data_IF_051890261426
#
_entry.id   IF_051890261426
#
_cell.length_a   1.000
_cell.length_b   1.000
_cell.length_c   1.000
_cell.angle_alpha   90.00
_cell.angle_beta   90.00
_cell.angle_gamma   90.00
#
_symmetry.space_group_name_H-M   'P 1'
#
loop_
_entity.id
_entity.type
_entity.pdbx_description
1 polymer ?
#
# COMPACT_ATOMS: atom_id res chain seq x y z
N UNK A 1 36.97 7.99 -19.59
CA UNK A 1 36.89 8.47 -18.08
C UNK A 1 35.77 8.87 -18.31
N UNK A 2 34.40 8.55 -18.94
CA UNK A 2 33.10 9.52 -18.66
C UNK A 2 32.25 8.20 -17.83
N UNK A 3 32.06 7.27 -17.07
CA UNK A 3 31.17 6.85 -16.58
C UNK A 3 31.04 6.71 -15.22
N UNK A 4 32.00 7.73 -14.46
CA UNK A 4 31.58 8.26 -13.35
C UNK A 4 30.90 9.41 -12.89
N UNK A 5 30.33 10.11 -14.76
CA UNK A 5 29.49 11.59 -14.19
C UNK A 5 28.07 11.33 -14.36
N UNK A 6 27.72 10.06 -14.58
CA UNK A 6 26.24 9.66 -15.02
C UNK A 6 26.12 9.16 -13.79
N UNK A 7 26.40 8.57 -13.29
CA UNK A 7 26.07 8.11 -12.12
C UNK A 7 26.05 8.75 -10.15
N UNK A 8 27.13 9.59 -10.71
CA UNK A 8 27.05 11.06 -9.64
C UNK A 8 26.03 11.81 -9.87
N UNK A 9 25.36 12.32 -10.83
CA UNK A 9 24.53 13.33 -11.62
C UNK A 9 22.91 12.76 -11.19
N UNK A 10 22.70 11.39 -11.53
CA UNK A 10 21.45 10.37 -10.78
C UNK A 10 21.25 10.79 -9.39
N UNK A 11 22.58 10.19 -8.56
CA UNK A 11 22.66 10.08 -7.09
C UNK A 11 22.67 11.50 -6.63
N UNK A 12 23.23 12.30 -6.82
CA UNK A 12 22.79 13.88 -7.03
C UNK A 12 21.47 14.10 -6.74
N UNK A 13 20.99 14.10 -8.25
CA UNK A 13 19.73 14.64 -8.49
C UNK A 13 18.04 13.36 -7.34
N UNK A 14 18.50 12.27 -6.44
CA UNK A 14 18.26 11.80 -5.78
C UNK A 14 18.01 12.40 -4.62
N UNK A 15 18.93 13.22 -3.74
CA UNK A 15 19.35 13.49 -2.95
C UNK A 15 18.90 14.91 -2.88
N UNK A 16 17.95 15.15 -3.89
CA UNK A 16 17.92 16.98 -4.36
C UNK A 16 16.19 16.93 -3.96
N UNK A 17 15.78 16.09 -3.85
CA UNK A 17 13.61 15.87 -3.59
C UNK A 17 13.46 15.35 -2.16
N UNK A 18 12.41 15.99 -2.01
CA UNK A 18 11.93 15.51 -0.69
C UNK A 18 10.82 15.03 -1.00
N UNK A 19 10.35 13.64 -0.39
CA UNK A 19 9.09 12.95 -1.07
C UNK A 19 8.12 12.64 0.98
N UNK A 20 7.03 13.32 0.28
CA UNK A 20 5.88 13.04 1.46
C UNK A 20 4.65 12.26 1.29
N UNK A 21 4.41 11.00 1.86
CA UNK A 21 3.47 10.59 1.69
C UNK A 21 2.26 10.65 2.57
N UNK A 22 1.11 11.21 2.18
CA UNK A 22 -0.38 11.12 2.93
C UNK A 22 -0.82 9.77 2.87
N UNK A 23 -1.52 9.26 4.10
CA UNK A 23 -1.87 7.84 4.12
C UNK A 23 -2.65 7.59 5.26
N UNK A 24 -3.76 6.77 4.57
CA UNK A 24 -4.61 5.77 5.89
C UNK A 24 -3.40 4.68 6.50
N UNK A 25 -3.30 4.97 7.68
CA UNK A 25 -2.45 3.66 7.80
C UNK A 25 -2.31 2.82 8.15
N UNK A 26 -4.07 1.91 8.50
CA UNK A 26 -4.03 0.59 8.05
C UNK A 26 -4.58 0.22 6.18
N UNK A 27 -4.48 0.84 5.93
CA UNK A 27 -5.11 1.06 4.52
C UNK A 27 -4.33 -0.09 3.60
N UNK A 28 -4.81 -1.23 2.86
CA UNK A 28 -3.95 -1.90 1.74
C UNK A 28 -3.20 -1.40 0.99
N UNK A 29 -4.04 -0.11 -0.37
CA UNK A 29 -3.57 0.81 -0.72
C UNK A 29 -2.31 1.56 -0.37
N UNK A 30 -2.30 1.88 0.55
CA UNK A 30 -1.38 2.68 1.41
C UNK A 30 -0.29 1.67 1.98
N UNK A 31 -0.21 0.92 2.17
CA UNK A 31 1.15 -0.36 2.37
C UNK A 31 1.07 -0.63 1.00
N UNK A 32 1.07 -0.28 -0.04
CA UNK A 32 1.33 -0.71 -1.88
C UNK A 32 2.23 -0.01 -2.27
N UNK A 33 1.97 1.60 -1.69
CA UNK A 33 2.87 2.85 -1.54
C UNK A 33 4.24 2.48 -1.13
N UNK A 34 3.90 2.49 0.50
CA UNK A 34 4.89 2.26 1.37
C UNK A 34 5.96 1.34 1.22
N UNK A 35 5.53 0.14 1.04
CA UNK A 35 6.40 -1.04 0.36
C UNK A 35 6.84 -0.73 -0.54
N UNK A 36 6.92 0.15 -1.78
CA UNK A 36 7.68 0.54 -2.78
C UNK A 36 8.47 1.14 -2.55
N UNK A 37 8.48 2.47 -1.64
CA UNK A 37 9.03 3.60 -1.26
C UNK A 37 10.33 2.43 -0.37
N UNK A 38 10.23 1.77 0.43
CA UNK A 38 10.61 0.90 1.51
C UNK A 38 11.83 -0.02 0.37
N UNK A 39 10.87 -0.70 -0.38
CA UNK A 39 11.63 -1.64 -1.41
C UNK A 39 12.62 -0.78 -2.29
N UNK A 40 12.72 0.32 -2.48
CA UNK A 40 13.88 0.92 -3.11
C UNK A 40 14.62 2.17 -2.22
N UNK A 41 14.62 1.82 -0.93
CA UNK A 41 15.25 2.83 0.43
C UNK A 41 14.90 4.13 -0.07
N UNK A 42 14.28 4.68 -0.89
CA UNK A 42 13.44 6.05 -0.82
C UNK A 42 13.41 6.68 0.42
N UNK A 43 14.02 7.64 1.03
CA UNK A 43 13.41 8.36 2.41
C UNK A 43 12.39 9.02 2.17
N UNK A 44 11.22 9.11 3.35
CA UNK A 44 9.87 10.04 3.21
C UNK A 44 9.41 10.16 4.54
N UNK A 45 8.96 11.32 4.35
CA UNK A 45 8.28 11.83 5.23
C UNK A 45 6.47 11.45 5.62
N UNK A 46 5.92 10.21 6.29
CA UNK A 46 4.54 10.65 6.11
C UNK A 46 4.20 10.34 7.29
N UNK A 47 2.83 11.49 6.89
CA UNK A 47 1.54 11.59 7.28
C UNK A 47 0.77 11.09 7.83
N UNK A 48 0.58 10.04 8.48
CA UNK A 48 -0.40 8.99 8.84
C UNK A 48 -1.77 9.61 8.98
N UNK A 49 -2.56 9.26 8.80
CA UNK A 49 -4.51 9.76 9.17
C UNK A 49 -5.07 8.08 9.53
N UNK A 50 -6.30 8.60 10.63
CA UNK A 50 -7.54 7.74 10.37
C UNK A 50 -8.47 7.91 9.53
N UNK A 51 -9.17 7.15 8.83
CA UNK A 51 -10.63 7.04 7.67
C UNK A 51 -11.08 8.36 8.92
N UNK A 52 -11.67 9.59 8.26
CA UNK A 52 -12.41 10.76 7.78
C UNK A 52 -11.75 11.83 8.31
N UNK A 53 -10.38 11.29 9.42
CA UNK A 53 -9.69 12.01 9.43
C UNK A 53 -8.65 12.86 8.12
N UNK A 54 -8.12 11.48 7.61
CA UNK A 54 -7.25 12.30 6.34
C UNK A 54 -7.79 13.00 5.26
N UNK A 55 -9.30 13.21 5.64
CA UNK A 55 -9.83 14.48 4.30
C UNK A 55 -9.34 15.66 5.28
N UNK A 56 -9.50 15.97 6.07
CA UNK A 56 -8.71 16.83 6.86
C UNK A 56 -7.18 16.90 6.44
N UNK A 57 -6.68 16.12 6.53
CA UNK A 57 -5.16 16.34 6.01
C UNK A 57 -5.02 16.36 4.78
N UNK A 58 -6.16 15.93 3.71
CA UNK A 58 -5.87 16.17 2.44
C UNK A 58 -6.70 17.72 2.07
N UNK A 59 -7.03 18.06 2.73
CA UNK A 59 -7.85 19.43 2.43
C UNK A 59 -7.24 20.46 1.28
N UNK A 60 -6.08 20.89 1.36
CA UNK A 60 -4.80 21.48 0.71
C UNK A 60 -4.28 20.63 -0.11
N UNK A 61 -4.34 19.16 -0.15
CA UNK A 61 -3.65 18.29 -0.77
C UNK A 61 -4.64 17.52 -2.35
N UNK A 62 -5.59 18.12 -2.73
CA UNK A 62 -6.75 17.87 -3.69
C UNK A 62 -6.36 16.83 -4.65
N UNK A 63 -6.90 15.47 -5.20
CA UNK A 63 -6.39 14.95 -6.26
C UNK A 63 -7.09 16.29 -7.54
N UNK A 64 -6.05 16.35 -8.48
CA UNK A 64 -6.61 17.08 -9.58
C UNK A 64 -7.35 16.03 -10.81
N UNK A 65 -7.35 14.36 -10.70
CA UNK A 65 -8.14 13.70 -11.62
C UNK A 65 -8.98 12.84 -10.86
N UNK A 66 -9.84 13.68 -9.93
CA UNK A 66 -11.29 12.87 -9.39
C UNK A 66 -12.06 12.77 -10.50
N UNK A 67 -12.53 11.81 -10.72
CA UNK A 67 -13.43 11.28 -12.00
C UNK A 67 -14.53 11.49 -10.86
N UNK A 68 -15.92 12.44 -11.88
CA UNK A 68 -16.99 12.85 -11.20
C UNK A 68 -17.84 11.41 -11.09
N UNK A 69 -18.50 11.34 -10.06
CA UNK A 69 -19.10 10.33 -9.62
C UNK A 69 -19.52 10.09 -7.85
N UNK A 70 -21.04 9.23 -7.72
CA UNK A 70 -21.03 9.17 -6.43
C UNK A 70 -20.77 8.53 -5.27
N UNK A 71 -19.76 9.38 -4.54
CA UNK A 71 -18.97 9.21 -3.44
C UNK A 71 -17.31 9.07 -3.99
N UNK A 72 -17.17 9.79 -5.31
CA UNK A 72 -16.28 10.13 -5.18
C UNK A 72 -15.43 10.93 -4.85
N UNK A 73 -14.37 11.18 -4.06
CA UNK A 73 -13.73 12.34 -3.03
C UNK A 73 -12.91 12.42 -3.64
N UNK A 74 -12.24 14.16 -3.80
CA UNK A 74 -10.55 14.58 -4.30
C UNK A 74 -10.06 14.24 -2.85
N UNK A 75 -9.79 13.63 -1.80
CA UNK A 75 -9.51 12.93 -1.06
C UNK A 75 -8.80 12.05 -0.88
N UNK A 76 -7.82 11.41 -1.60
CA UNK A 76 -7.67 9.87 -1.89
C UNK A 76 -6.34 9.63 -1.16
N UNK A 77 -6.05 8.79 -0.99
CA UNK A 77 -4.62 8.09 -0.05
C UNK A 77 -4.82 6.81 -0.95
N UNK A 78 -3.07 6.28 -1.05
CA UNK A 78 -2.07 7.37 -0.51
C UNK A 78 -1.90 8.48 -1.75
N UNK A 79 -1.52 9.61 -1.02
CA UNK A 79 -1.05 10.60 -2.23
C UNK A 79 0.61 11.13 -1.90
N UNK A 80 1.44 10.71 -2.78
CA UNK A 80 2.41 10.82 -2.96
C UNK A 80 3.11 12.54 -3.37
N UNK A 81 3.65 13.36 -2.64
CA UNK A 81 4.25 14.42 -3.45
C UNK A 81 5.75 14.73 -3.41
N UNK A 82 5.95 14.98 -4.38
CA UNK A 82 7.74 14.85 -5.06
C UNK A 82 7.87 16.74 -5.36
N UNK A 83 8.46 17.38 -3.92
CA UNK A 83 9.11 18.44 -4.11
C UNK A 83 11.01 18.69 -4.81
N UNK A 84 11.01 19.42 -5.21
CA UNK A 84 12.34 20.24 -4.95
C UNK A 84 13.07 20.30 -3.18
N UNK A 85 14.15 19.72 -2.86
CA UNK A 85 14.59 20.05 -1.60
C UNK A 85 14.91 21.66 -1.95
N UNK A 86 14.40 23.02 -0.90
CA UNK A 86 14.89 23.84 -1.08
C UNK A 86 16.20 24.17 -0.37
N UNK A 87 17.48 24.32 -1.51
CA UNK A 87 19.12 24.09 -1.32
C UNK A 87 19.48 25.55 -1.35
N UNK A 88 18.49 26.58 -1.04
CA UNK A 88 19.26 28.29 -0.62
C UNK A 88 19.70 28.50 -1.97
N UNK A 89 20.35 27.79 -3.30
CA UNK A 89 20.92 27.87 -3.91
C UNK A 89 21.00 28.43 -5.23
N UNK A 90 19.27 27.80 -5.80
CA UNK A 90 18.70 28.66 -7.01
C UNK A 90 17.63 29.25 -6.99
N UNK A 91 17.58 30.31 -7.38
CA UNK A 91 16.55 31.40 -7.94
C UNK A 91 15.75 30.21 -9.22
N UNK A 92 16.15 29.27 -9.46
CA UNK A 92 15.41 28.38 -10.89
C UNK A 92 13.63 27.96 -9.89
N UNK A 93 13.14 28.64 -9.90
CA UNK A 93 11.32 27.89 -9.23
C UNK A 93 10.93 26.89 -10.75
N UNK A 94 11.46 26.82 -10.91
CA UNK A 94 10.77 26.12 -12.49
C UNK A 94 10.80 24.21 -12.08
N UNK A 95 11.06 23.52 -11.36
CA UNK A 95 11.14 22.20 -11.20
C UNK A 95 9.64 22.43 -10.59
N UNK A 96 8.60 21.38 -11.33
CA UNK A 96 7.57 21.68 -10.90
C UNK A 96 7.38 20.20 -9.71
N UNK A 97 6.24 20.67 -8.48
CA UNK A 97 5.58 19.87 -7.75
C UNK A 97 4.91 18.90 -8.36
N UNK A 98 5.01 17.10 -8.21
CA UNK A 98 4.81 16.05 -8.68
C UNK A 98 4.04 15.93 -7.91
N UNK A 99 3.06 15.54 -7.86
CA UNK A 99 1.83 14.56 -7.39
C UNK A 99 1.18 13.34 -7.75
N UNK A 100 1.31 12.09 -7.17
CA UNK A 100 0.70 10.75 -7.44
C UNK A 100 -0.49 10.52 -6.45
N UNK A 101 -1.41 9.95 -6.81
CA UNK A 101 -2.57 9.69 -5.76
C UNK A 101 -3.11 8.41 -6.11
N UNK A 102 -2.47 7.69 -6.87
CA UNK A 102 -2.87 6.13 -7.22
C UNK A 102 -1.73 5.22 -6.77
N UNK A 103 -1.84 4.30 -6.06
CA UNK A 103 -0.61 3.07 -5.54
C UNK A 103 0.09 3.08 -6.58
N UNK A 104 -0.40 2.39 -7.48
CA UNK A 104 -0.02 2.10 -9.48
C UNK A 104 1.13 2.52 -9.50
N UNK A 105 0.29 3.68 -10.00
CA UNK A 105 1.33 4.84 -10.33
C UNK A 105 2.26 5.57 -9.34
N UNK A 106 2.40 5.45 -7.96
CA UNK A 106 3.33 5.45 -7.12
C UNK A 106 4.24 4.59 -7.74
N UNK A 107 4.28 2.93 -7.48
CA UNK A 107 4.83 1.51 -8.06
C UNK A 107 6.10 1.68 -8.79
N UNK A 108 5.03 2.69 -10.48
CA UNK A 108 5.35 2.94 -11.50
C UNK A 108 7.03 3.53 -11.42
N UNK A 109 6.47 5.20 -10.84
CA UNK A 109 7.05 5.97 -11.01
C UNK A 109 8.45 5.42 -9.67
N UNK A 110 8.30 5.01 -8.96
CA UNK A 110 9.35 4.57 -8.01
C UNK A 110 10.16 3.60 -8.87
N UNK A 111 9.97 2.37 -9.31
CA UNK A 111 10.24 1.60 -10.23
C UNK A 111 11.23 2.13 -11.42
N UNK A 112 10.69 3.24 -12.18
CA UNK A 112 11.35 4.01 -13.13
C UNK A 112 12.51 4.61 -12.67
N UNK A 113 12.33 5.76 -11.82
CA UNK A 113 13.18 7.00 -11.06
C UNK A 113 14.56 5.89 -10.13
N UNK A 114 14.25 4.63 -9.64
CA UNK A 114 15.06 4.46 -8.28
C UNK A 114 15.30 2.67 -8.75
N UNK A 115 15.39 2.20 -9.74
CA UNK A 115 15.67 0.98 -10.38
C UNK A 115 16.83 0.76 -10.14
N UNK A 116 17.94 -0.15 -10.37
CA UNK A 116 18.91 -0.33 -10.30
C UNK A 116 18.67 -0.23 -12.10
N UNK A 117 20.14 -0.10 -12.76
CA UNK A 117 20.61 -0.07 -14.07
C UNK A 117 20.34 -1.63 -14.64
N UNK A 118 19.66 -2.21 -15.71
CA UNK A 118 19.94 -3.28 -16.70
C UNK A 118 21.02 -3.93 -16.06
N UNK A 119 22.41 -3.31 -16.33
CA UNK A 119 23.54 -4.06 -16.85
C UNK A 119 24.51 -3.68 -15.14
N UNK A 120 23.83 -3.19 -13.92
CA UNK A 120 24.74 -3.41 -13.03
C UNK A 120 25.05 -4.65 -12.30
N UNK A 121 26.19 -5.05 -12.86
CA UNK A 121 26.64 -6.73 -12.18
C UNK A 121 26.88 -6.90 -10.91
N UNK A 122 25.64 -6.65 -10.09
CA UNK A 122 25.76 -7.22 -8.78
C UNK A 122 26.43 -5.98 -7.66
N UNK A 123 27.10 -5.08 -8.23
CA UNK A 123 27.77 -4.29 -7.49
C UNK A 123 27.33 -2.83 -6.73
N UNK A 124 25.85 -2.57 -7.05
CA UNK A 124 25.05 -1.57 -6.51
C UNK A 124 23.87 -2.72 -5.66
N UNK A 125 23.95 -1.75 -4.34
CA UNK A 125 23.01 -1.67 -3.50
C UNK A 125 21.20 -2.01 -4.16
N UNK A 126 21.38 -1.58 -4.87
CA UNK A 126 20.05 -0.96 -5.36
C UNK A 126 18.61 -2.39 -6.55
N UNK A 127 18.02 -2.11 -5.80
CA UNK A 127 16.92 -2.80 -5.71
C UNK A 127 16.75 -3.02 -7.45
N UNK A 128 15.91 -4.55 -7.83
CA UNK A 128 15.36 -4.32 -9.09
C UNK A 128 14.15 -3.68 -9.64
N UNK A 129 14.78 -2.87 -11.33
CA UNK A 129 12.92 -2.68 -11.78
C UNK A 129 11.50 -3.79 -11.21
N UNK A 130 10.84 -3.36 -10.92
CA UNK A 130 9.51 -4.58 -10.75
C UNK A 130 8.31 -4.54 -11.71
N UNK A 131 8.69 -3.68 -13.00
CA UNK A 131 7.91 -4.10 -14.45
C UNK A 131 8.99 -4.69 -15.43
N UNK A 132 9.83 -5.44 -14.75
CA UNK A 132 10.85 -5.94 -15.82
C UNK A 132 11.09 -5.24 -16.90
N UNK A 133 12.70 -5.66 -17.96
CA UNK A 133 13.22 -4.74 -19.29
C UNK A 133 12.33 -5.25 -20.69
N UNK A 134 11.59 -6.46 -20.42
CA UNK A 134 10.94 -7.16 -21.88
C UNK A 134 10.06 -5.98 -21.60
N UNK A 135 9.27 -5.83 -22.86
CA UNK A 135 7.84 -5.51 -23.20
C UNK A 135 6.54 -6.38 -22.97
N UNK A 136 6.56 -7.86 -22.86
CA UNK A 136 5.76 -9.15 -22.56
C UNK A 136 5.68 -9.09 -21.26
N UNK A 137 6.63 -9.26 -20.63
CA UNK A 137 6.61 -9.00 -18.93
C UNK A 137 5.85 -8.09 -18.33
N UNK A 138 6.31 -7.06 -18.72
CA UNK A 138 5.47 -5.19 -18.30
C UNK A 138 4.24 -5.26 -18.59
N UNK A 139 4.01 -6.05 -19.47
CA UNK A 139 2.27 -6.10 -19.76
C UNK A 139 1.56 -6.95 -19.15
N UNK A 140 2.77 -8.32 -18.99
CA UNK A 140 1.35 -9.26 -17.97
C UNK A 140 1.61 -8.51 -16.60
N UNK A 141 2.38 -7.73 -16.13
CA UNK A 141 2.67 -7.04 -14.58
C UNK A 141 1.32 -6.01 -14.47
N UNK A 142 1.24 -5.05 -15.42
CA UNK A 142 0.22 -4.46 -15.24
C UNK A 142 -1.18 -5.02 -15.42
N UNK A 143 -1.22 -5.50 -16.25
CA UNK A 143 -2.63 -6.40 -16.38
C UNK A 143 -3.22 -7.49 -15.12
N UNK A 144 -1.43 -7.44 -14.19
CA UNK A 144 -2.20 -8.51 -12.97
C UNK A 144 -2.38 -7.12 -12.09
N UNK A 145 -1.56 -6.53 -11.62
CA UNK A 145 -2.12 -5.04 -10.60
C UNK A 145 -3.44 -4.48 -11.40
N UNK A 146 -4.00 -4.17 -12.62
CA UNK A 146 -5.46 -4.18 -12.63
C UNK A 146 -6.26 -4.54 -12.55
N UNK A 147 -6.24 -5.90 -12.77
CA UNK A 147 -6.93 -7.62 -12.15
C UNK A 147 -7.20 -7.07 -10.70
N UNK A 148 -6.05 -7.13 -9.93
CA UNK A 148 -5.81 -7.07 -8.53
C UNK A 148 -6.28 -5.69 -8.04
N UNK A 149 -6.46 -4.86 -8.28
CA UNK A 149 -6.95 -3.40 -8.03
C UNK A 149 -8.72 -3.82 -8.43
N UNK A 150 -9.22 -4.53 -8.97
CA UNK A 150 -10.52 -4.56 -9.29
C UNK A 150 -11.03 -5.54 -8.77
N UNK A 151 -10.14 -6.46 -8.24
CA UNK A 151 -11.07 -8.24 -7.84
C UNK A 151 -10.65 -8.70 -6.51
N UNK A 152 -9.36 -8.17 -6.17
CA UNK A 152 -8.71 -8.35 -4.83
C UNK A 152 -8.81 -7.24 -4.09
N UNK A 153 -8.50 -5.71 -4.41
CA UNK A 153 -8.64 -4.44 -3.56
C UNK A 153 -9.83 -4.17 -2.84
N UNK A 154 -10.88 -3.84 -3.73
CA UNK A 154 -12.17 -3.74 -3.19
C UNK A 154 -12.74 -4.80 -2.41
N UNK A 155 -12.39 -6.07 -2.47
CA UNK A 155 -13.60 -7.01 -1.84
C UNK A 155 -12.55 -7.77 -0.25
N UNK A 156 -11.40 -7.56 -1.45
CA UNK A 156 -10.72 -7.76 0.72
C UNK A 156 -11.27 -6.54 1.74
N UNK A 157 -11.28 -5.11 1.59
CA UNK A 157 -11.52 -4.01 1.75
C UNK A 157 -13.02 -4.58 2.27
N UNK A 158 -14.35 -5.25 1.42
CA UNK A 158 -15.33 -5.19 1.97
C UNK A 158 -15.63 -6.12 2.97
N UNK A 159 -15.17 -7.28 2.56
CA UNK A 159 -14.85 -8.78 3.46
C UNK A 159 -14.34 -8.19 4.63
N UNK A 160 -13.09 -7.70 5.24
CA UNK A 160 -12.59 -7.26 6.63
C UNK A 160 -13.39 -6.38 6.94
N UNK A 161 -13.60 -5.22 6.07
CA UNK A 161 -14.63 -4.12 7.20
C UNK A 161 -16.03 -4.76 7.60
N UNK A 162 -16.79 -5.49 6.95
CA UNK A 162 -17.87 -6.55 7.48
C UNK A 162 -17.19 -6.97 8.57
N UNK A 163 -16.51 -7.47 8.96
CA UNK A 163 -15.89 -8.12 10.17
C UNK A 163 -15.50 -7.34 11.29
N UNK A 164 -14.90 -5.98 11.16
CA UNK A 164 -14.57 -5.15 11.93
C UNK A 164 -15.34 -4.28 11.91
N UNK A 165 -16.29 -3.50 11.34
CA UNK A 165 -17.10 -2.57 11.89
C UNK A 165 -18.12 -2.76 11.78
N UNK A 166 -19.44 -4.08 11.25
CA UNK A 166 -20.23 -4.69 11.47
C UNK A 166 -20.45 -5.88 12.79
N UNK A 167 -19.38 -6.89 12.12
CA UNK A 167 -19.59 -8.02 13.46
C UNK A 167 -18.98 -7.63 14.57
N UNK A 168 -17.78 -6.60 14.58
CA UNK A 168 -17.21 -6.82 15.81
C UNK A 168 -16.62 -5.20 16.21
N UNK A 169 -17.55 -4.16 16.13
CA UNK A 169 -17.37 -2.76 16.20
C UNK A 169 -16.67 -2.03 17.37
N UNK A 170 -17.05 -2.75 18.52
CA UNK A 170 -16.53 -2.49 19.86
C UNK A 170 -15.30 -2.83 20.40
N UNK A 171 -15.11 -4.24 19.86
CA UNK A 171 -13.98 -4.95 20.06
C UNK A 171 -12.65 -4.98 18.74
N UNK A 172 -12.99 -5.19 17.76
CA UNK A 172 -12.18 -5.26 16.90
C UNK A 172 -12.01 -3.50 16.26
N UNK A 173 -13.04 -2.91 15.76
CA UNK A 173 -13.54 -1.45 15.12
C UNK A 173 -12.60 -0.49 15.63
N UNK A 174 -13.25 -0.34 17.29
CA UNK A 174 -12.84 0.95 17.78
C UNK A 174 -11.20 0.53 18.24
N UNK A 175 -10.57 -0.39 18.06
CA UNK A 175 -9.12 -0.68 18.52
C UNK A 175 -8.10 -0.14 17.36
N UNK A 176 -8.15 -0.54 16.35
CA UNK A 176 -7.98 0.08 15.07
C UNK A 176 -7.75 1.95 15.02
N UNK A 177 -8.05 3.00 16.14
CA UNK A 177 -7.77 3.93 16.23
C UNK A 177 -6.51 4.07 17.70
N UNK A 178 -6.13 3.29 18.55
CA UNK A 178 -5.67 2.76 19.28
C UNK A 178 -4.50 2.46 19.82
N UNK A 179 -4.03 2.31 18.63
CA UNK A 179 -2.20 1.64 18.32
C UNK A 179 -1.24 2.27 17.38
N UNK A 180 -0.79 3.14 17.92
CA UNK A 180 0.04 4.15 17.18
C UNK A 180 -0.06 4.37 15.81
N UNK A 181 -1.60 4.09 14.98
CA UNK A 181 -1.47 4.15 13.95
C UNK A 181 -1.77 5.69 13.06
N UNK A 182 -2.05 6.65 13.94
CA UNK A 182 -2.44 7.88 14.18
C UNK A 182 -2.04 8.74 15.49
N UNK A 183 -1.52 9.96 14.92
CA UNK A 183 -1.70 10.82 16.69
C UNK A 183 -2.57 10.90 17.11
N UNK A 184 -2.21 11.07 19.18
CA UNK A 184 -3.26 11.15 19.67
C UNK A 184 -4.74 11.88 19.85
N UNK A 185 -4.49 13.11 19.25
CA UNK A 185 -6.03 13.50 18.72
C UNK A 185 -7.23 13.07 18.06
N UNK A 186 -6.18 12.21 17.01
CA UNK A 186 -7.17 11.47 16.11
C UNK A 186 -7.76 10.32 16.95
N UNK A 187 -6.89 9.76 17.53
CA UNK A 187 -7.37 8.46 18.52
C UNK A 187 -8.25 8.82 19.44
N UNK A 188 -8.25 9.58 19.74
CA UNK A 188 -9.55 10.50 20.57
C UNK A 188 -10.94 10.48 19.50
N UNK A 189 -10.47 11.43 18.61
CA UNK A 189 -11.30 11.26 17.63
C UNK A 189 -12.58 10.23 17.33
N UNK A 190 -11.46 9.14 17.02
CA UNK A 190 -12.03 7.68 16.62
C UNK A 190 -12.80 7.22 17.90
N UNK A 191 -12.24 7.66 19.11
CA UNK A 191 -12.95 6.60 19.93
C UNK A 191 -14.51 6.93 20.33
N UNK A 192 -14.56 8.43 19.98
CA UNK A 192 -15.76 9.22 20.56
C UNK A 192 -16.52 9.06 19.26
N UNK A 193 -16.22 9.35 17.79
CA UNK A 193 -17.13 9.09 16.72
C UNK A 193 -17.43 8.13 15.87
N UNK A 194 -16.96 6.86 16.72
CA UNK A 194 -16.30 5.79 16.00
C UNK A 194 -17.82 5.53 15.34
N UNK A 195 -19.08 5.20 16.13
CA UNK A 195 -20.13 4.49 15.72
C UNK A 195 -20.81 5.41 14.13
N UNK A 196 -20.64 6.77 14.26
CA UNK A 196 -20.56 7.77 12.78
C UNK A 196 -19.80 6.84 11.95
N UNK A 197 -18.52 7.68 12.27
CA UNK A 197 -17.41 6.95 11.36
C UNK A 197 -17.60 5.64 10.20
N UNK A 198 -17.83 4.49 11.58
CA UNK A 198 -18.06 2.74 10.77
C UNK A 198 -19.41 2.88 10.03
N UNK A 199 -20.44 3.76 10.58
CA UNK A 199 -21.73 3.72 9.49
C UNK A 199 -21.63 4.53 7.96
N UNK A 200 -20.86 5.82 8.29
CA UNK A 200 -20.02 6.05 6.98
C UNK A 200 -19.64 5.60 6.14
N UNK A 201 -18.35 4.61 6.81
CA UNK A 201 -17.70 4.05 6.21
C UNK A 201 -18.34 2.36 5.29
N UNK A 202 -19.19 1.90 6.28
CA UNK A 202 -19.92 1.19 5.28
C UNK A 202 -20.87 1.86 4.24
N UNK A 203 -22.08 2.45 4.62
CA UNK A 203 -22.44 3.18 3.45
C UNK A 203 -21.95 3.29 2.21
N UNK A 204 -20.63 4.35 2.39
CA UNK A 204 -19.51 5.13 1.35
C UNK A 204 -19.25 3.57 0.54
N UNK A 205 -18.77 2.75 1.15
CA UNK A 205 -18.48 1.34 0.41
C UNK A 205 -19.25 0.09 0.53
N UNK A 206 -20.32 0.75 0.60
CA UNK A 206 -21.82 -0.47 0.78
C UNK A 206 -20.83 -1.97 1.15
N UNK A 207 -20.88 -1.27 2.32
CA UNK A 207 -20.63 -2.94 3.23
C UNK A 207 -21.83 -3.24 4.24
N UNK A 208 -22.44 -4.75 4.09
CA UNK A 208 -23.15 -5.02 4.41
C UNK A 208 -23.07 -6.77 4.49
N UNK A 209 -23.87 -7.24 5.08
CA UNK A 209 -24.42 -9.21 4.56
C UNK A 209 -23.83 -9.64 3.24
N UNK A 210 -24.86 -9.09 2.35
CA UNK A 210 -24.77 -9.69 1.12
C UNK A 210 -23.65 -9.27 0.16
N UNK A 211 -23.09 -8.49 0.30
CA UNK A 211 -21.97 -7.44 -0.44
C UNK A 211 -20.71 -8.73 -0.10
N UNK A 212 -20.68 -8.56 1.23
CA UNK A 212 -19.76 -9.01 2.04
C UNK A 212 -19.93 -10.39 1.59
N UNK A 213 -20.28 -11.52 1.64
CA UNK A 213 -20.77 -12.92 1.33
C UNK A 213 -19.83 -12.89 -0.10
N UNK A 214 -20.68 -12.04 -1.02
CA UNK A 214 -20.25 -11.98 -2.31
C UNK A 214 -18.84 -11.64 -2.67
N UNK A 215 -18.34 -10.84 -1.66
CA UNK A 215 -17.02 -10.37 -1.89
C UNK A 215 -15.85 -11.78 -1.57
N UNK A 216 -16.59 -12.79 -0.07
CA UNK A 216 -15.52 -13.63 0.00
C UNK A 216 -15.73 -14.47 -0.84
N UNK A 217 -16.54 -14.56 -1.87
CA UNK A 217 -16.80 -16.23 -2.55
C UNK A 217 -16.10 -15.47 -4.16
N UNK A 218 -16.30 -14.63 -4.11
CA UNK A 218 -14.99 -13.68 -5.05
C UNK A 218 -13.92 -14.08 -4.84
N UNK A 219 -13.41 -13.61 -3.42
CA UNK A 219 -12.18 -13.60 -2.73
C UNK A 219 -11.56 -14.81 -3.17
N UNK A 220 -12.16 -16.22 -2.38
CA UNK A 220 -11.75 -17.92 -2.31
C UNK A 220 -11.67 -17.89 -4.00
N UNK A 221 -12.85 -17.44 -4.97
CA UNK A 221 -12.23 -18.37 -6.62
C UNK A 221 -10.93 -16.94 -6.84
N UNK A 222 -10.96 -16.14 -6.70
CA UNK A 222 -9.31 -15.39 -6.89
C UNK A 222 -7.62 -15.99 -6.64
N UNK A 223 -8.47 -16.45 -5.07
CA UNK A 223 -6.96 -17.12 -4.23
C UNK A 223 -6.67 -18.60 -5.42
N UNK A 224 -7.85 -19.00 -5.07
CA UNK A 224 -7.70 -20.80 -6.39
C UNK A 224 -6.99 -20.37 -7.82
N UNK A 225 -7.83 -19.62 -8.29
CA UNK A 225 -6.98 -18.85 -9.58
C UNK A 225 -5.92 -18.89 -9.12
N UNK A 226 -5.23 -17.74 -8.60
CA UNK A 226 -3.51 -17.46 -8.15
C UNK A 226 -2.74 -18.89 -7.58
N UNK A 227 -3.44 -19.19 -6.84
CA UNK A 227 -2.59 -20.85 -6.38
C UNK A 227 -2.23 -21.47 -7.61
N UNK A 228 -3.61 -21.64 -8.50
CA UNK A 228 -2.93 -22.87 -10.12
C UNK A 228 -1.84 -21.78 -10.85
N UNK A 229 -1.99 -20.53 -10.90
CA UNK A 229 -0.75 -19.91 -11.75
C UNK A 229 0.75 -20.25 -10.73
N UNK A 230 0.63 -20.24 -9.41
CA UNK A 230 1.83 -20.21 -8.83
C UNK A 230 2.02 -21.62 -8.64
N UNK A 231 1.50 -22.31 -8.67
CA UNK A 231 1.49 -24.26 -8.64
C UNK A 231 2.12 -24.79 -10.22
N UNK A 232 1.66 -24.15 -11.12
CA UNK A 232 1.92 -24.08 -12.52
C UNK A 232 2.98 -23.62 -12.93
N UNK A 233 3.90 -22.79 -11.77
CA UNK A 233 5.85 -22.08 -12.34
C UNK A 233 6.18 -22.65 -12.42
N UNK A 234 7.66 -22.17 -12.47
CA UNK A 234 8.97 -22.82 -12.82
C UNK A 234 9.26 -23.63 -11.04
N UNK A 235 10.08 -24.40 -11.15
CA UNK A 235 10.59 -24.55 -9.89
C UNK A 235 11.63 -24.05 -9.51
N UNK A 236 11.21 -23.21 -7.69
CA UNK A 236 11.77 -22.16 -7.37
C UNK A 236 10.74 -21.52 -6.46
N UNK A 237 11.05 -20.39 -5.88
CA UNK A 237 10.46 -19.08 -5.12
C UNK A 237 9.14 -19.23 -6.19
N UNK A 238 7.82 -18.96 -6.36
CA UNK A 238 6.87 -18.64 -7.07
C UNK A 238 6.76 -17.32 -7.35
N UNK A 239 6.82 -16.69 -8.25
CA UNK A 239 6.15 -15.61 -8.49
C UNK A 239 5.64 -15.52 -9.69
N UNK A 240 4.73 -14.50 -9.41
CA UNK A 240 3.18 -14.41 -10.85
C UNK A 240 3.90 -14.56 -11.83
N UNK A 241 5.00 -13.75 -11.87
CA UNK A 241 5.85 -13.26 -13.67
C UNK A 241 6.92 -13.46 -13.57
N UNK A 242 7.59 -14.88 -14.29
CA UNK A 242 8.59 -14.54 -14.61
C UNK A 242 9.29 -15.30 -13.27
N UNK A 243 10.86 -15.09 -12.87
CA UNK A 243 11.46 -15.88 -11.95
C UNK A 243 12.12 -14.69 -11.10
N UNK A 244 11.04 -13.42 -10.63
CA UNK A 244 11.79 -12.94 -9.86
C UNK A 244 10.46 -11.34 -9.01
N UNK A 245 10.39 -11.35 -8.11
CA UNK A 245 9.64 -10.48 -7.23
C UNK A 245 9.93 -9.13 -8.35
N UNK A 246 8.05 -8.90 -8.62
CA UNK A 246 7.52 -7.84 -9.67
C UNK A 246 6.11 -7.26 -9.02
N UNK A 247 6.05 -6.13 -9.81
CA UNK A 247 4.97 -5.06 -8.96
C UNK A 247 3.50 -5.79 -8.83
N UNK A 248 3.31 -7.36 -9.65
CA UNK A 248 2.40 -7.79 -9.54
C UNK A 248 2.35 -8.44 -8.19
N UNK A 249 3.43 -9.30 -7.35
CA UNK A 249 3.89 -9.98 -6.25
C UNK A 249 3.61 -9.09 -5.56
N UNK A 250 4.11 -7.73 -5.38
CA UNK A 250 3.95 -6.38 -4.68
C UNK A 250 2.30 -6.17 -4.12
N UNK A 251 1.63 -5.98 -5.28
CA UNK A 251 0.54 -5.37 -5.52
C UNK A 251 -0.37 -6.33 -4.70
N UNK A 252 -0.24 -8.02 -4.94
CA UNK A 252 -1.23 -8.86 -4.51
C UNK A 252 -0.46 -9.11 -3.19
N UNK A 253 0.28 -9.06 -2.39
CA UNK A 253 0.83 -9.21 -1.08
C UNK A 253 0.19 -7.88 -0.37
N UNK A 254 0.10 -6.37 -1.18
CA UNK A 254 -0.20 -5.43 -0.51
C UNK A 254 -2.30 -5.66 -0.13
N UNK A 255 -2.47 -5.88 -1.46
CA UNK A 255 -4.13 -6.00 -1.31
C UNK A 255 -4.90 -6.93 -1.02
N UNK A 256 -4.15 -7.81 -0.49
CA UNK A 256 -4.48 -9.13 -0.45
C UNK A 256 -4.27 -9.58 1.65
N UNK A 257 -3.21 -8.83 1.73
CA UNK A 257 -2.46 -9.06 2.86
C UNK A 257 -3.44 -8.78 4.53
N UNK A 258 -4.28 -8.03 4.06
CA UNK A 258 -5.59 -8.27 5.02
C UNK A 258 -6.39 -9.08 5.37
N UNK A 259 -6.66 -9.59 4.44
CA UNK A 259 -7.79 -10.43 4.19
C UNK A 259 -7.26 -12.33 5.20
N UNK A 260 -5.38 -12.26 4.61
CA UNK A 260 -4.73 -13.45 5.02
C UNK A 260 -4.06 -13.07 6.58
N UNK A 261 -4.76 -11.99 7.32
CA UNK A 261 -4.33 -11.87 8.48
C UNK A 261 -2.83 -11.01 8.89
N UNK A 262 -1.87 -10.78 7.88
CA UNK A 262 -0.98 -9.81 8.05
C UNK A 262 -0.03 -9.17 9.00
N UNK A 263 0.06 -9.30 9.86
CA UNK A 263 0.29 -8.44 11.31
C UNK A 263 1.56 -7.41 11.03
N UNK A 264 1.82 -6.57 12.01
CA UNK A 264 2.92 -5.68 11.65
C UNK A 264 4.53 -6.68 12.26
N UNK A 265 4.04 -7.59 13.23
CA UNK A 265 5.35 -8.61 13.58
C UNK A 265 5.37 -9.34 12.25
N UNK A 266 4.78 -9.35 11.11
CA UNK A 266 4.63 -9.92 9.51
C UNK A 266 5.09 -9.05 9.18
N UNK A 267 5.85 -7.90 9.11
CA UNK A 267 5.85 -6.33 8.09
C UNK A 267 4.68 -5.70 7.72
N UNK A 268 3.96 -5.76 8.23
CA UNK A 268 3.02 -4.93 7.52
C UNK A 268 2.75 -3.16 8.08
N UNK A 269 2.81 -2.69 7.49
CA UNK A 269 3.47 -1.53 7.55
C UNK A 269 2.57 -0.26 8.80
N UNK A 270 1.41 -1.00 9.72
CA UNK A 270 0.84 -0.29 10.40
C UNK A 270 0.51 -1.28 11.27
N UNK A 271 -0.24 -0.91 12.58
CA UNK A 271 -0.87 -2.09 13.59
C UNK A 271 -2.63 -1.88 12.95
N UNK A 272 -2.83 -3.79 12.90
CA UNK A 272 -3.56 -4.68 12.26
C UNK A 272 -4.29 -5.80 13.60
N UNK A 273 -5.15 -5.61 14.06
CA UNK A 273 -5.85 -6.70 14.10
C UNK A 273 -5.66 -8.41 13.86
N UNK A 274 -4.71 -8.97 15.30
CA UNK A 274 -4.62 -10.45 15.13
C UNK A 274 -5.77 -11.28 14.31
N UNK A 275 -5.55 -12.26 14.32
CA UNK A 275 -6.83 -13.29 13.36
C UNK A 275 -7.24 -14.01 15.01
N UNK A 276 -6.77 -13.85 16.20
CA UNK A 276 -7.57 -14.10 16.69
C UNK A 276 -8.78 -13.01 18.02
N UNK A 277 -8.56 -11.88 17.27
CA UNK A 277 -9.10 -10.75 17.59
C UNK A 277 -10.59 -11.02 16.77
N UNK A 278 -10.69 -11.50 15.87
CA UNK A 278 -11.83 -11.85 14.93
C UNK A 278 -13.04 -12.53 15.70
N UNK A 279 -14.08 -12.93 15.39
CA UNK A 279 -15.31 -13.89 15.18
C UNK A 279 -14.78 -15.28 15.32
N UNK A 280 -14.97 -16.25 15.55
CA UNK A 280 -14.77 -18.06 14.82
C UNK A 280 -14.99 -17.55 13.49
N UNK A 281 -16.27 -17.43 12.51
CA UNK A 281 -16.43 -17.35 11.16
C UNK A 281 -15.23 -16.86 10.45
N UNK A 282 -14.92 -15.26 10.53
CA UNK A 282 -14.81 -14.44 10.18
C UNK A 282 -13.15 -14.64 10.34
N UNK A 283 -12.66 -15.45 11.42
CA UNK A 283 -10.93 -15.89 11.85
C UNK A 283 -11.58 -17.48 10.97
N UNK A 284 -11.91 -18.51 10.55
CA UNK A 284 -11.93 -19.32 10.04
C UNK A 284 -12.20 -19.11 8.53
N UNK A 285 -12.58 -18.28 8.40
CA UNK A 285 -12.71 -17.46 6.17
C UNK A 285 -10.97 -17.03 6.12
N UNK A 286 -10.40 -16.22 7.15
CA UNK A 286 -8.87 -15.67 6.82
C UNK A 286 -8.12 -16.57 7.09
N UNK A 287 -8.10 -17.49 8.03
CA UNK A 287 -7.44 -18.78 7.70
C UNK A 287 -7.25 -19.68 6.90
N UNK A 288 -8.83 -19.99 6.20
CA UNK A 288 -8.92 -20.61 4.92
C UNK A 288 -7.94 -20.18 3.87
N UNK A 289 -8.00 -18.80 3.56
CA UNK A 289 -7.34 -17.80 2.19
C UNK A 289 -5.93 -17.80 2.51
N UNK A 290 -6.02 -17.81 4.14
CA UNK A 290 -3.90 -17.78 4.41
C UNK A 290 -3.28 -19.01 4.54
N UNK A 291 -4.39 -20.35 4.27
CA UNK A 291 -3.46 -21.83 4.07
C UNK A 291 -3.68 -21.93 2.54
N UNK A 292 -3.97 -21.57 1.34
CA UNK A 292 -4.04 -21.81 0.48
C UNK A 292 -2.39 -21.25 -0.05
N UNK A 293 -2.02 -21.55 -1.44
CA UNK A 293 -0.45 -21.54 -1.83
C UNK A 293 -0.38 -19.59 -1.99
N UNK A 294 -1.87 -19.27 -2.85
CA UNK A 294 -1.93 -17.84 -3.02
C UNK A 294 -1.69 -16.97 -1.65
N UNK A 295 -2.26 -17.78 -0.24
CA UNK A 295 -2.31 -16.80 0.96
C UNK A 295 -0.52 -16.92 1.42
N UNK A 296 -0.05 -18.24 1.56
CA UNK A 296 1.54 -18.73 1.47
C UNK A 296 2.49 -17.66 0.82
N UNK A 297 2.00 -17.76 -0.12
CA UNK A 297 2.86 -16.73 -1.41
C UNK A 297 2.96 -15.32 -0.95
N UNK A 298 1.72 -14.83 -0.34
CA UNK A 298 1.63 -13.06 0.31
C UNK A 298 2.63 -13.51 1.64
N UNK A 299 2.80 -14.28 2.37
CA UNK A 299 3.41 -14.29 4.25
C UNK A 299 5.02 -14.24 3.33
N UNK A 300 5.12 -15.18 2.27
CA UNK A 300 6.18 -15.02 1.69
C UNK A 300 6.62 -13.57 1.23
N UNK A 301 6.28 -13.44 0.18
CA UNK A 301 6.56 -11.87 -0.45
C UNK A 301 7.01 -10.86 1.00
N UNK A 302 5.91 -10.80 1.57
CA UNK A 302 6.26 -9.93 3.08
C UNK A 302 7.67 -10.47 3.73
N UNK A 303 8.14 -11.48 4.20
CA UNK A 303 9.34 -12.09 4.87
C UNK A 303 10.25 -12.02 4.11
N UNK A 304 10.46 -12.13 2.87
CA UNK A 304 11.43 -11.29 1.51
C UNK A 304 12.08 -10.13 1.22
N UNK A 305 10.31 -9.72 0.87
CA UNK A 305 10.76 -8.50 0.18
C UNK A 305 10.13 -7.09 1.06
N UNK A 306 9.55 -7.59 2.19
CA UNK A 306 8.69 -6.01 3.10
C UNK A 306 9.98 -5.26 3.38
N UNK A 307 10.72 -5.73 4.07
CA UNK A 307 12.46 -5.39 4.50
C UNK A 307 11.54 -4.13 5.26
N UNK A 308 12.50 -3.00 5.89
CA UNK A 308 12.48 -2.55 6.77
C UNK A 308 12.10 -0.47 6.03
N UNK A 309 11.21 -0.16 6.84
CA UNK A 309 11.36 1.39 6.54
C UNK A 309 12.57 2.37 6.16
N UNK A 310 12.52 2.83 4.79
CA UNK A 310 13.90 2.88 4.16
C UNK A 310 14.42 4.22 4.83
N UNK A 311 15.80 4.01 5.05
CA UNK A 311 16.43 5.30 6.34
C UNK A 311 16.07 6.23 5.67
N UNK A 312 16.45 6.85 6.93
CA UNK A 312 15.94 8.74 7.03
C UNK A 312 14.32 9.23 6.98
N UNK A 313 14.06 7.96 6.73
CA UNK A 313 12.08 8.39 6.55
C UNK A 313 11.41 8.78 8.33
N UNK A 314 10.66 9.48 8.01
CA UNK A 314 9.93 9.96 9.40
C UNK A 314 8.59 9.91 9.28
N UNK A 315 8.35 10.14 10.99
CA UNK A 315 6.37 10.71 10.78
C UNK A 315 6.67 12.19 10.38
N UNK A 316 5.52 12.70 9.86
CA UNK A 316 5.06 14.33 9.91
C UNK A 316 3.62 14.27 10.80
N UNK A 317 4.02 14.79 12.30
CA UNK A 317 3.05 15.20 12.89
C UNK A 317 3.41 16.27 13.37
N UNK A 318 2.52 17.56 13.72
CA UNK A 318 2.74 18.73 14.32
C UNK A 318 1.98 18.41 15.28
N UNK A 319 1.82 19.46 16.52
CA UNK A 319 1.73 19.93 17.78
C UNK A 319 0.48 18.87 17.89
N UNK A 320 0.30 18.16 19.11
CA UNK A 320 -0.64 17.00 19.31
C UNK A 320 -0.87 16.17 18.19
N UNK A 321 -0.04 15.73 16.92
CA UNK A 321 -0.36 14.28 16.11
C UNK A 321 -1.49 14.94 15.05
N UNK A 322 -1.23 15.88 14.77
CA UNK A 322 -2.26 16.51 13.57
C UNK A 322 -1.08 16.79 12.27
N UNK A 323 -1.37 16.81 11.43
CA UNK A 323 -0.54 17.05 10.23
C UNK A 323 -0.64 18.61 10.06
#
# INVERSE_FOLDING_TARGET
MSVNTAAGQEQDKHDQTALTLRSIAFSHYNEKARWALDYYKVPYVEYRSLPMCHVISMFKHKSKTSTPGAGATAYVTPHLTIEPKDDGASEDKTREKITLNDSTKIVEFLSDQYAAPANSNGRHSASPNLYTNDEASRTKVQALEERFDKMIGPHVRRAVYYEILVKSPSSVGRSLGQHNNAGKLQTWIWSIFFPIIAYLLCKIMHINEVTASRSRDILKREFEHISRVLESGPPGPAYLVGNQFTAADLTFASLGGLVVGVTEEEGYGAWVPKLSAFRPEGKAFMEELRQTTAGQHILECYKLHRGHKAPGSSYGFKCFGLW
#
